data_IF_872018622912
#
_entry.id   IF_872018622912
#
_cell.length_a   1.000
_cell.length_b   1.000
_cell.length_c   1.000
_cell.angle_alpha   90.00
_cell.angle_beta   90.00
_cell.angle_gamma   90.00
#
_symmetry.space_group_name_H-M   'P 1'
#
loop_
_entity.id
_entity.type
_entity.pdbx_description
1 polymer ?
#
# COMPACT_ATOMS: atom_id res chain seq x y z
N UNK A 1 13.71 -24.20 23.56
CA UNK A 1 12.95 -25.72 23.54
C UNK A 1 11.60 -25.26 22.62
N UNK A 2 11.31 -25.94 21.60
CA UNK A 2 9.90 -26.01 20.72
C UNK A 2 9.33 -27.08 21.25
N UNK A 3 8.31 -26.48 21.84
CA UNK A 3 6.86 -27.98 22.42
C UNK A 3 6.47 -27.98 21.40
N UNK A 4 6.31 -29.51 20.65
CA UNK A 4 5.58 -29.86 20.11
C UNK A 4 4.94 -30.73 20.43
N UNK A 5 3.59 -30.77 19.58
CA UNK A 5 1.93 -31.78 20.26
C UNK A 5 0.81 -31.58 19.60
N UNK A 6 -0.29 -32.07 20.09
CA UNK A 6 -1.37 -31.79 19.27
C UNK A 6 -2.31 -30.46 19.55
N UNK A 7 -2.43 -30.27 18.39
CA UNK A 7 -2.85 -28.58 18.45
C UNK A 7 -4.65 -28.48 18.57
N UNK A 8 -5.43 -29.31 18.44
CA UNK A 8 -6.58 -29.49 18.62
C UNK A 8 -6.66 -29.72 20.57
N UNK A 9 -6.11 -30.86 20.86
CA UNK A 9 -6.18 -31.02 22.28
C UNK A 9 -5.74 -29.36 22.86
N UNK A 10 -4.59 -28.91 22.35
CA UNK A 10 -4.07 -27.66 23.18
C UNK A 10 -5.29 -25.88 22.81
N UNK A 11 -6.00 -26.43 22.09
CA UNK A 11 -6.79 -25.47 21.71
C UNK A 11 -6.06 -24.64 20.82
N UNK A 12 -5.73 -24.71 19.80
CA UNK A 12 -4.94 -23.95 18.99
C UNK A 12 -5.99 -24.29 17.59
N UNK A 13 -6.96 -23.31 17.80
CA UNK A 13 -7.99 -23.74 16.62
C UNK A 13 -7.63 -22.45 15.35
N UNK A 14 -7.56 -22.77 14.27
CA UNK A 14 -8.11 -21.85 12.93
C UNK A 14 -9.33 -21.68 12.64
N UNK A 15 -10.30 -20.58 12.37
CA UNK A 15 -11.64 -20.45 11.96
C UNK A 15 -11.23 -21.42 10.57
N UNK A 16 -12.23 -21.96 9.99
CA UNK A 16 -12.18 -22.19 8.58
C UNK A 16 -11.91 -21.46 7.48
N UNK A 17 -13.06 -20.38 7.64
CA UNK A 17 -13.05 -19.21 6.74
C UNK A 17 -11.84 -18.31 6.66
N UNK A 18 -10.75 -18.26 7.77
CA UNK A 18 -9.79 -17.57 8.09
C UNK A 18 -8.35 -18.27 6.83
N UNK A 19 -8.08 -19.79 7.16
CA UNK A 19 -7.54 -20.92 6.51
C UNK A 19 -7.41 -20.88 4.76
N UNK A 20 -8.84 -20.81 4.61
CA UNK A 20 -9.82 -21.15 3.19
C UNK A 20 -9.01 -19.81 2.23
N UNK A 21 -9.74 -18.19 2.69
CA UNK A 21 -9.47 -17.44 2.60
C UNK A 21 -8.02 -16.75 1.86
N UNK A 22 -6.73 -17.18 3.09
CA UNK A 22 -5.93 -16.75 3.38
C UNK A 22 -5.06 -17.69 2.06
N UNK A 23 -5.91 -19.05 1.76
CA UNK A 23 -5.15 -19.37 0.38
C UNK A 23 -5.46 -19.01 -0.50
N UNK A 24 -7.16 -18.96 -0.72
CA UNK A 24 -7.63 -18.56 -1.99
C UNK A 24 -6.95 -17.36 -2.81
N UNK A 25 -6.75 -15.89 -1.54
CA UNK A 25 -6.08 -15.40 -1.71
C UNK A 25 -4.47 -15.03 -2.14
N UNK A 26 -3.95 -16.22 -1.46
CA UNK A 26 -2.50 -16.17 -1.79
C UNK A 26 -2.41 -16.91 -3.64
N UNK A 27 -3.13 -17.91 -3.76
CA UNK A 27 -3.01 -18.98 -5.18
C UNK A 27 -3.64 -17.65 -6.32
N UNK A 28 -4.75 -16.91 -5.73
CA UNK A 28 -4.74 -15.55 -6.28
C UNK A 28 -3.80 -14.71 -7.36
N UNK A 29 -2.99 -14.17 -6.19
CA UNK A 29 -1.84 -13.45 -6.41
C UNK A 29 -0.74 -14.39 -7.18
N UNK A 30 -0.12 -15.58 -6.57
CA UNK A 30 0.31 -16.24 -7.40
C UNK A 30 0.42 -17.00 -8.70
N UNK A 31 -0.53 -17.20 -8.95
CA UNK A 31 -1.66 -17.21 -10.58
C UNK A 31 -1.42 -15.62 -11.60
N UNK A 32 -1.60 -14.83 -10.75
CA UNK A 32 -1.04 -13.71 -12.08
C UNK A 32 0.24 -13.49 -11.70
N UNK A 33 1.07 -13.91 -10.68
CA UNK A 33 2.89 -13.72 -11.22
C UNK A 33 3.30 -14.57 -12.09
N UNK A 34 2.94 -16.25 -11.60
CA UNK A 34 2.82 -17.17 -12.89
C UNK A 34 2.63 -16.83 -14.27
N UNK A 35 1.73 -16.04 -14.77
CA UNK A 35 1.21 -15.94 -15.42
C UNK A 35 1.46 -14.60 -16.62
N UNK A 36 2.32 -13.50 -15.74
CA UNK A 36 2.54 -12.04 -15.82
C UNK A 36 4.41 -12.72 -16.25
N UNK A 37 4.47 -12.54 -17.62
CA UNK A 37 6.13 -12.70 -18.11
C UNK A 37 7.06 -11.43 -17.61
N UNK A 38 6.65 -10.51 -17.39
CA UNK A 38 7.20 -9.16 -16.68
C UNK A 38 6.54 -8.08 -15.90
N UNK A 39 7.59 -7.22 -15.48
CA UNK A 39 6.36 -5.86 -14.86
C UNK A 39 7.19 -4.59 -15.33
N UNK A 40 6.56 -3.78 -15.45
CA UNK A 40 7.26 -2.43 -16.05
C UNK A 40 6.99 -1.01 -15.07
N UNK A 41 7.83 -0.43 -14.59
CA UNK A 41 7.21 0.38 -13.64
C UNK A 41 8.49 1.63 -14.09
N UNK A 42 7.66 2.76 -13.78
CA UNK A 42 8.24 3.86 -14.44
C UNK A 42 9.34 4.36 -13.29
N UNK A 43 10.41 5.01 -13.66
CA UNK A 43 11.56 5.65 -13.05
C UNK A 43 11.04 6.79 -11.84
N UNK A 44 11.61 7.28 -10.81
CA UNK A 44 11.03 7.99 -9.73
C UNK A 44 11.38 9.36 -10.68
N UNK A 45 10.43 9.87 -10.51
CA UNK A 45 10.46 11.38 -10.95
C UNK A 45 11.62 12.24 -10.29
N UNK A 46 12.76 13.10 -10.66
CA UNK A 46 13.85 13.43 -9.92
C UNK A 46 12.18 14.95 -9.40
N UNK A 47 12.36 14.82 -8.09
CA UNK A 47 11.06 15.99 -6.83
C UNK A 47 11.55 17.21 -7.83
N UNK A 48 10.63 18.05 -8.79
CA UNK A 48 10.76 18.81 -9.29
C UNK A 48 11.31 20.13 -8.80
N UNK A 49 12.25 20.77 -9.34
CA UNK A 49 12.78 22.04 -9.43
C UNK A 49 11.55 22.72 -9.01
N UNK A 50 10.79 22.90 -8.08
CA UNK A 50 9.73 23.87 -7.91
C UNK A 50 9.78 25.23 -8.90
N UNK A 51 8.43 25.87 -9.78
CA UNK A 51 9.54 27.11 -10.25
C UNK A 51 9.64 27.85 -9.35
N UNK A 52 11.30 28.91 -9.68
CA UNK A 52 11.67 29.52 -8.83
C UNK A 52 10.48 30.93 -8.80
N UNK A 53 10.32 31.31 -7.91
CA UNK A 53 8.82 31.78 -7.48
C UNK A 53 9.68 33.92 -8.05
N UNK A 54 9.34 34.57 -8.84
CA UNK A 54 9.81 35.39 -9.25
C UNK A 54 10.37 36.53 -7.91
N UNK A 55 11.59 37.00 -7.93
CA UNK A 55 11.84 37.96 -6.36
C UNK A 55 11.09 39.28 -6.64
N UNK A 56 9.92 39.57 -6.83
CA UNK A 56 9.72 40.62 -7.01
C UNK A 56 7.89 41.18 -6.60
N UNK A 57 6.84 40.55 -5.83
CA UNK A 57 5.13 40.74 -5.67
C UNK A 57 5.43 41.25 -4.63
N UNK A 58 6.28 42.64 -3.93
CA UNK A 58 5.19 43.14 -3.14
C UNK A 58 4.31 44.50 -3.44
N UNK A 59 2.88 44.00 -2.94
CA UNK A 59 2.10 44.84 -3.09
C UNK A 59 0.60 44.44 -2.63
N UNK A 60 0.10 44.75 -1.62
CA UNK A 60 -1.13 45.21 -1.19
C UNK A 60 -2.13 43.69 -0.66
N UNK A 61 -2.56 43.83 0.64
CA UNK A 61 -3.71 43.37 0.78
C UNK A 61 -5.23 43.19 0.57
N UNK A 62 -5.61 42.18 0.83
CA UNK A 62 -7.14 42.08 0.57
C UNK A 62 -7.70 40.94 1.54
N UNK A 63 -8.24 41.53 2.66
CA UNK A 63 -8.45 40.82 3.77
C UNK A 63 -10.16 39.82 3.12
N UNK A 64 -10.26 38.46 3.59
CA UNK A 64 -11.08 37.48 3.92
C UNK A 64 -12.12 37.80 2.66
N UNK A 65 -12.30 36.75 1.93
CA UNK A 65 -13.56 36.22 1.71
C UNK A 65 -13.94 34.91 1.69
N UNK A 66 -15.38 34.24 2.71
CA UNK A 66 -15.40 32.96 3.22
C UNK A 66 -15.90 32.25 1.61
N UNK A 67 -15.73 31.03 2.29
CA UNK A 67 -16.07 30.16 1.32
C UNK A 67 -17.72 30.04 0.97
N UNK A 68 -18.09 29.72 -0.39
CA UNK A 68 -18.57 29.10 -1.08
C UNK A 68 -18.51 27.91 -1.46
#
# INVERSE_FOLDING_TARGET
DDVFGNMQARGIIDPLKVTRSALENAVSIAGMVLTTNCLVADLPEPKGAMPAMPPGGMGGGMPDMPPM
#
